data_IF_484814244937
#
_entry.id   IF_484814244937
#
_cell.length_a   1.000
_cell.length_b   1.000
_cell.length_c   1.000
_cell.angle_alpha   90.00
_cell.angle_beta   90.00
_cell.angle_gamma   90.00
#
_symmetry.space_group_name_H-M   'P 1'
#
loop_
_entity.id
_entity.type
_entity.pdbx_description
1 polymer ?
#
# COMPACT_ATOMS: atom_id res chain seq x y z
N UNK A 1 -36.71 6.06 -3.87
CA UNK A 1 -35.82 5.33 -3.36
C UNK A 1 -34.71 6.21 -3.98
N UNK A 2 -33.85 6.99 -3.10
CA UNK A 2 -33.01 8.19 -3.57
C UNK A 2 -31.83 7.80 -4.77
N UNK A 3 -31.69 8.36 -6.12
CA UNK A 3 -30.79 7.98 -6.66
C UNK A 3 -29.76 8.38 -6.49
N UNK A 4 -29.47 9.44 -5.47
CA UNK A 4 -28.24 9.23 -4.69
C UNK A 4 -27.39 8.15 -3.74
N UNK A 5 -28.00 7.92 -3.10
CA UNK A 5 -27.87 6.71 -2.42
C UNK A 5 -27.11 5.34 -3.11
N UNK A 6 -28.07 5.33 -4.39
CA UNK A 6 -27.99 4.07 -4.92
C UNK A 6 -26.45 4.52 -5.87
N UNK A 7 -26.23 5.78 -5.95
CA UNK A 7 -24.98 6.07 -6.40
C UNK A 7 -23.65 5.75 -5.50
N UNK A 8 -23.94 6.31 -4.44
CA UNK A 8 -23.02 5.88 -3.21
C UNK A 8 -22.61 4.76 -2.94
N UNK A 9 -23.46 3.67 -2.57
CA UNK A 9 -23.17 2.59 -2.72
C UNK A 9 -22.74 1.75 -3.48
N UNK A 10 -23.33 1.67 -5.41
CA UNK A 10 -22.66 1.70 -6.18
C UNK A 10 -21.26 2.29 -6.54
N UNK A 11 -20.95 3.23 -6.10
CA UNK A 11 -19.32 4.13 -5.96
C UNK A 11 -18.58 3.38 -4.87
N UNK A 12 -19.14 2.87 -3.70
CA UNK A 12 -18.52 1.98 -2.67
C UNK A 12 -17.87 0.67 -3.01
N UNK A 13 -19.09 -0.17 -3.84
CA UNK A 13 -19.01 -1.22 -4.26
C UNK A 13 -17.54 -1.00 -5.38
N UNK A 14 -17.30 -0.52 -6.69
CA UNK A 14 -16.41 0.02 -7.39
C UNK A 14 -15.13 0.05 -6.72
N UNK A 15 -15.20 1.06 -5.53
CA UNK A 15 -14.09 1.35 -4.71
C UNK A 15 -13.33 0.46 -4.14
N UNK A 16 -14.20 -1.02 -3.41
CA UNK A 16 -14.00 -1.79 -3.01
C UNK A 16 -13.01 -2.92 -3.55
N UNK A 17 -14.05 -3.06 -5.23
CA UNK A 17 -13.56 -4.16 -6.57
C UNK A 17 -12.09 -3.38 -6.74
N UNK A 18 -12.00 -2.19 -6.96
CA UNK A 18 -10.45 -1.35 -7.13
C UNK A 18 -9.46 -2.21 -6.08
N UNK A 19 -9.74 -1.80 -5.28
CA UNK A 19 -8.80 -1.98 -3.84
C UNK A 19 -8.45 -3.16 -3.49
N UNK A 20 -9.18 -4.32 -4.10
CA UNK A 20 -8.68 -6.22 -4.30
C UNK A 20 -8.28 -6.42 -5.28
N UNK A 21 -8.52 -5.43 -6.44
CA UNK A 21 -7.66 -5.82 -7.84
C UNK A 21 -6.08 -5.02 -7.48
N UNK A 22 -6.43 -3.52 -6.80
CA UNK A 22 -5.19 -3.57 -6.14
C UNK A 22 -4.54 -4.04 -5.82
N UNK A 23 -4.48 -4.50 -4.87
CA UNK A 23 -4.12 -5.79 -3.75
C UNK A 23 -3.55 -6.86 -4.77
N UNK A 24 -4.13 -7.51 -5.48
CA UNK A 24 -3.82 -8.32 -5.78
C UNK A 24 -2.73 -8.43 -7.07
N UNK A 25 -2.91 -6.69 -7.68
CA UNK A 25 -1.43 -6.53 -8.75
C UNK A 25 -0.46 -6.76 -7.68
N UNK A 26 -0.19 -5.84 -6.48
CA UNK A 26 0.35 -5.64 -5.43
C UNK A 26 1.22 -6.74 -4.98
N UNK A 27 0.90 -7.49 -4.49
CA UNK A 27 0.92 -9.03 -3.84
C UNK A 27 1.87 -9.81 -5.61
N UNK A 28 1.50 -9.71 -6.97
CA UNK A 28 1.98 -10.25 -7.68
C UNK A 28 3.32 -9.79 -8.04
N UNK A 29 3.29 -8.37 -8.03
CA UNK A 29 4.74 -7.68 -8.22
C UNK A 29 5.56 -7.84 -7.11
N UNK A 30 5.00 -8.11 -5.98
CA UNK A 30 5.99 -8.73 -5.03
C UNK A 30 6.27 -10.14 -4.79
N UNK A 31 5.57 -10.96 -5.16
CA UNK A 31 6.18 -12.15 -5.51
C UNK A 31 7.10 -12.42 -6.64
N UNK A 32 6.54 -11.75 -7.97
CA UNK A 32 8.27 -11.26 -9.06
C UNK A 32 8.97 -10.52 -8.86
N UNK A 33 8.94 -10.12 -7.74
CA UNK A 33 10.29 -9.21 -7.28
C UNK A 33 10.99 -9.96 -6.18
N UNK A 34 10.68 -11.15 -5.29
CA UNK A 34 11.12 -12.05 -4.93
C UNK A 34 12.23 -13.09 -5.84
N UNK A 35 11.12 -13.31 -7.09
CA UNK A 35 11.98 -14.23 -8.16
C UNK A 35 13.15 -13.86 -8.81
N UNK A 36 12.73 -12.32 -9.32
CA UNK A 36 14.15 -11.48 -9.51
C UNK A 36 15.39 -10.95 -8.81
N UNK A 37 14.81 -11.17 -7.29
CA UNK A 37 15.94 -10.95 -6.11
C UNK A 37 16.64 -12.76 -6.02
N UNK A 38 15.89 -13.44 -5.76
CA UNK A 38 16.89 -14.70 -5.60
C UNK A 38 17.67 -15.37 -7.15
N UNK A 39 16.55 -14.68 -8.33
CA UNK A 39 17.88 -15.19 -9.78
C UNK A 39 19.33 -14.12 -9.90
N UNK A 40 19.61 -13.13 -9.20
CA UNK A 40 20.30 -12.27 -9.26
C UNK A 40 21.09 -13.03 -7.65
N UNK A 41 20.94 -13.51 -6.74
CA UNK A 41 21.67 -13.92 -5.84
C UNK A 41 22.36 -15.11 -6.52
N UNK A 42 21.32 -16.01 -6.97
CA UNK A 42 22.20 -17.00 -7.76
C UNK A 42 23.04 -16.68 -9.13
N UNK A 43 22.92 -15.76 -9.81
CA UNK A 43 23.65 -15.59 -10.54
C UNK A 43 24.96 -14.89 -10.16
N UNK A 44 24.77 -13.83 -9.22
CA UNK A 44 26.05 -13.50 -8.80
C UNK A 44 26.81 -14.32 -7.55
N UNK A 45 25.91 -15.24 -6.75
CA UNK A 45 26.73 -16.51 -6.16
C UNK A 45 27.94 -17.10 -6.76
N UNK A 46 27.86 -17.33 -8.72
CA UNK A 46 28.66 -18.17 -9.40
C UNK A 46 29.79 -16.87 -9.89
N UNK A 47 29.63 -15.68 -9.88
CA UNK A 47 30.16 -14.87 -11.09
C UNK A 47 31.14 -14.27 -10.43
N UNK A 48 30.92 -13.47 -8.75
CA UNK A 48 31.46 -12.17 -8.17
C UNK A 48 32.61 -12.64 -7.56
N UNK A 49 33.48 -12.06 -6.70
CA UNK A 49 34.31 -12.43 -5.41
C UNK A 49 33.49 -11.69 -4.67
N UNK A 50 32.71 -10.79 -4.36
CA UNK A 50 32.20 -9.57 -3.58
C UNK A 50 30.76 -10.56 -3.23
N UNK A 51 30.37 -11.79 -3.06
CA UNK A 51 28.90 -12.45 -2.86
C UNK A 51 28.29 -11.66 -1.92
N UNK A 52 28.93 -11.56 -0.47
CA UNK A 52 28.68 -11.09 0.63
C UNK A 52 27.42 -9.70 0.37
N UNK A 53 28.14 -8.53 0.37
CA UNK A 53 26.97 -7.61 0.18
C UNK A 53 25.96 -7.62 -1.09
N UNK A 54 26.28 -8.15 -1.90
CA UNK A 54 25.29 -8.56 -3.23
C UNK A 54 24.11 -9.18 -2.30
N UNK A 55 24.38 -10.53 -1.60
CA UNK A 55 23.54 -11.16 -1.12
C UNK A 55 22.71 -10.53 0.11
N UNK A 56 23.36 -9.41 0.46
CA UNK A 56 23.15 -9.16 1.14
C UNK A 56 21.71 -8.29 1.17
N UNK A 57 21.99 -7.66 -0.09
CA UNK A 57 21.15 -6.79 -0.69
C UNK A 57 19.86 -7.56 -1.51
N UNK A 58 20.16 -8.30 -1.85
CA UNK A 58 19.16 -9.28 -2.59
C UNK A 58 18.29 -9.76 -1.50
N UNK A 59 18.83 -10.78 -0.42
CA UNK A 59 18.16 -10.87 1.10
C UNK A 59 17.10 -10.13 1.78
N UNK A 60 17.81 -8.74 1.70
CA UNK A 60 16.62 -7.41 2.07
C UNK A 60 15.73 -7.48 1.48
N UNK A 61 16.06 -7.52 0.38
CA UNK A 61 14.93 -7.19 -1.13
C UNK A 61 13.83 -8.20 -0.74
N UNK A 62 13.99 -9.69 -0.50
CA UNK A 62 13.31 -10.48 -0.67
C UNK A 62 12.28 -10.23 0.71
N UNK A 63 13.00 -10.01 1.84
CA UNK A 63 12.31 -9.71 2.81
C UNK A 63 11.54 -8.00 3.08
N UNK A 64 11.82 -7.31 2.46
CA UNK A 64 11.04 -5.98 1.96
C UNK A 64 9.85 -6.44 1.06
N UNK A 65 9.95 -7.66 0.35
CA UNK A 65 8.54 -8.11 -0.62
C UNK A 65 7.80 -9.11 0.52
N UNK A 66 8.35 -9.96 1.12
CA UNK A 66 7.56 -10.35 2.27
C UNK A 66 6.93 -9.59 3.15
N UNK A 67 7.55 -8.91 3.52
CA UNK A 67 6.38 -7.82 4.36
C UNK A 67 5.58 -6.89 3.48
N UNK A 68 5.47 -6.64 2.34
CA UNK A 68 4.81 -5.99 1.56
C UNK A 68 3.83 -7.15 1.28
N UNK A 69 3.59 -8.08 1.33
CA UNK A 69 2.54 -9.05 1.12
C UNK A 69 1.76 -9.06 2.49
N UNK A 70 2.34 -9.19 3.77
CA UNK A 70 2.23 -9.26 4.77
C UNK A 70 1.35 -7.95 5.14
N UNK A 71 1.87 -6.75 5.02
CA UNK A 71 1.14 -5.44 5.40
C UNK A 71 -0.22 -5.48 4.05
N UNK A 72 -0.27 -5.60 2.93
CA UNK A 72 -0.84 -5.65 2.03
C UNK A 72 -2.29 -6.70 2.09
N UNK A 73 -1.88 -7.76 2.91
CA UNK A 73 -2.88 -9.27 3.60
C UNK A 73 -3.79 -8.74 4.94
N UNK A 74 -2.70 -7.96 5.37
CA UNK A 74 -2.98 -8.36 7.50
C UNK A 74 -3.03 -7.17 7.54
N UNK A 75 -2.70 -5.81 7.04
CA UNK A 75 -2.78 -4.53 7.36
C UNK A 75 -2.13 -4.27 8.59
N UNK A 76 -0.83 -5.46 8.53
CA UNK A 76 -0.40 -5.65 9.90
C UNK A 76 0.74 -4.36 10.25
N UNK A 77 0.90 -3.58 10.96
CA UNK A 77 1.76 -2.38 11.38
C UNK A 77 3.16 -3.04 11.72
N UNK A 78 3.60 -4.31 12.60
CA UNK A 78 4.85 -4.89 12.65
C UNK A 78 5.24 -5.24 10.77
N UNK A 79 5.02 -5.81 10.22
CA UNK A 79 5.01 -5.85 8.99
C UNK A 79 5.70 -4.28 8.36
N UNK A 80 4.84 -3.44 8.63
CA UNK A 80 5.59 -2.40 7.87
C UNK A 80 6.58 -1.80 8.47
N UNK A 81 6.91 -1.93 9.86
CA UNK A 81 8.15 -1.65 10.28
C UNK A 81 9.16 -2.06 9.89
N UNK A 82 9.58 -3.67 9.68
CA UNK A 82 10.13 -4.37 9.48
C UNK A 82 10.47 -3.89 8.32
N UNK A 83 9.54 -4.06 7.37
CA UNK A 83 10.19 -3.62 5.91
C UNK A 83 10.67 -1.97 5.82
N UNK A 84 9.57 -1.15 6.80
CA UNK A 84 10.61 0.36 6.45
C UNK A 84 11.89 0.23 6.79
N UNK A 85 12.39 -0.28 7.90
CA UNK A 85 13.67 -0.85 8.38
C UNK A 85 14.51 -1.02 7.29
N UNK A 86 14.29 -2.41 6.54
CA UNK A 86 14.96 -2.75 5.55
C UNK A 86 15.18 -2.30 4.68
N UNK A 87 13.92 -1.18 3.88
CA UNK A 87 14.04 -0.27 2.53
C UNK A 87 15.07 0.53 3.16
N UNK A 88 14.55 1.30 3.91
CA UNK A 88 15.94 1.96 4.77
C UNK A 88 17.47 1.66 4.79
N UNK A 89 17.69 0.33 5.24
CA UNK A 89 18.91 0.26 4.97
C UNK A 89 19.74 -0.18 3.76
N UNK A 90 18.88 -0.62 2.61
CA UNK A 90 18.53 -0.80 1.19
C UNK A 90 18.93 0.61 0.37
N UNK A 91 18.60 1.32 0.82
CA UNK A 91 18.33 2.70 0.19
C UNK A 91 19.94 3.08 1.14
N UNK A 92 20.27 3.25 2.16
CA UNK A 92 21.76 3.50 2.56
C UNK A 92 22.56 2.61 1.85
N UNK A 93 22.37 1.82 1.61
CA UNK A 93 23.06 0.37 1.01
C UNK A 93 23.51 1.27 0.11
N UNK A 94 22.58 1.09 -1.28
CA UNK A 94 22.88 1.50 -2.37
C UNK A 94 23.37 3.37 -2.57
N UNK A 95 23.13 4.69 -1.71
CA UNK A 95 23.86 4.81 -1.47
C UNK A 95 25.12 5.33 -1.31
N UNK A 96 25.78 4.52 -0.47
CA UNK A 96 27.04 4.24 0.15
C UNK A 96 27.96 3.52 -1.18
N UNK A 97 27.30 2.88 -1.67
CA UNK A 97 28.02 2.21 -3.16
C UNK A 97 27.97 2.94 -3.96
N UNK A 98 27.04 3.92 -4.59
CA UNK A 98 27.30 4.81 -5.87
C UNK A 98 28.21 6.12 -5.14
N UNK A 99 28.13 6.24 -4.15
CA UNK A 99 29.10 7.46 -3.38
C UNK A 99 30.70 6.71 -3.21
N UNK A 100 30.97 5.59 -3.04
CA UNK A 100 32.27 4.76 -3.06
C UNK A 100 32.68 4.42 -4.87
N UNK A 101 31.82 4.40 -5.69
CA UNK A 101 32.00 4.20 -7.07
C UNK A 101 32.24 5.89 -7.46
N UNK A 102 31.76 6.80 -6.99
CA UNK A 102 32.40 8.44 -7.79
C UNK A 102 33.30 8.41 -6.98
N UNK A 103 33.68 8.26 -5.84
CA UNK A 103 34.68 8.64 -4.78
C UNK A 103 36.17 7.98 -5.70
N UNK A 104 36.16 6.90 -6.37
CA UNK A 104 37.09 6.19 -6.84
C UNK A 104 37.54 5.18 -6.55
N UNK A 105 37.74 5.21 -4.93
CA UNK A 105 37.77 4.89 -3.55
C UNK A 105 38.20 3.24 -3.70
N UNK A 106 36.85 2.65 -4.27
CA UNK A 106 36.90 1.03 -4.15
C UNK A 106 36.43 0.65 -5.37
N UNK A 107 36.85 0.45 -6.50
CA UNK A 107 35.96 -0.12 -7.76
C UNK A 107 35.55 -1.29 -7.46
N UNK A 108 36.17 -1.98 -6.40
CA UNK A 108 34.97 -3.30 -6.23
C UNK A 108 34.20 -3.59 -4.93
N UNK A 109 33.46 -2.14 -4.91
CA UNK A 109 32.38 -1.49 -3.83
C UNK A 109 31.32 -1.00 -4.98
N UNK A 110 31.36 -0.81 -5.93
CA UNK A 110 30.83 -0.09 -6.93
C UNK A 110 29.58 -1.03 -7.17
N UNK A 111 28.59 -0.51 -6.68
CA UNK A 111 27.35 -0.90 -7.69
C UNK A 111 27.55 -0.99 -8.99
N UNK A 112 26.99 -2.73 -9.25
CA UNK A 112 26.84 -3.10 -10.46
C UNK A 112 25.88 -2.32 -11.33
N UNK A 113 26.41 -1.67 -12.71
CA UNK A 113 25.02 -1.17 -13.26
C UNK A 113 23.36 -1.49 -13.17
N UNK A 114 23.46 -2.75 -12.92
CA UNK A 114 22.25 -3.48 -13.24
C UNK A 114 21.27 -3.63 -12.04
N UNK A 115 22.09 -2.98 -10.43
CA UNK A 115 21.65 -3.52 -9.25
C UNK A 115 21.28 -1.95 -8.73
N UNK A 116 19.83 -2.29 -8.79
CA UNK A 116 18.91 -1.62 -8.11
C UNK A 116 18.07 -2.20 -7.25
N UNK A 117 17.93 -0.99 -6.17
CA UNK A 117 17.36 -1.30 -4.66
C UNK A 117 15.73 -1.25 -5.04
N UNK A 118 15.60 -2.69 -5.73
CA UNK A 118 14.02 -2.96 -6.42
C UNK A 118 12.73 -2.98 -4.99
N UNK A 119 13.58 -3.90 -4.09
CA UNK A 119 12.59 -3.83 -2.93
C UNK A 119 12.28 -2.92 -1.87
N UNK A 120 12.84 -1.59 -2.16
CA UNK A 120 12.52 -0.43 -1.55
C UNK A 120 11.84 0.45 -2.50
N UNK A 121 12.15 0.27 -3.41
CA UNK A 121 10.82 1.07 -4.76
C UNK A 121 9.56 0.96 -4.55
N UNK A 122 9.86 -1.02 -4.42
CA UNK A 122 8.42 -1.60 -4.63
C UNK A 122 7.65 -1.35 -3.07
N UNK A 123 8.34 -1.36 -2.02
CA UNK A 123 8.07 -0.82 -0.53
C UNK A 123 7.33 0.58 -0.76
N UNK A 124 7.85 1.41 -0.66
CA UNK A 124 7.16 2.64 -1.36
C UNK A 124 6.14 2.88 -2.09
N UNK A 125 6.22 2.37 -3.28
CA UNK A 125 4.99 1.98 -4.29
C UNK A 125 4.00 0.90 -3.66
N UNK A 126 3.94 0.35 -2.77
CA UNK A 126 2.72 -0.53 -1.89
C UNK A 126 2.21 0.72 -1.30
N UNK A 127 2.99 0.89 -0.19
CA UNK A 127 2.92 1.87 0.53
C UNK A 127 2.42 3.02 0.53
N UNK A 128 2.43 4.16 -0.72
CA UNK A 128 2.10 4.95 -0.70
C UNK A 128 0.25 4.69 -1.73
N UNK A 129 0.35 3.64 -2.63
CA UNK A 129 -0.99 3.29 -2.86
C UNK A 129 -1.78 2.47 -1.95
N UNK A 130 -1.26 1.90 -0.91
CA UNK A 130 -1.96 1.76 0.10
C UNK A 130 -2.88 2.88 0.83
N UNK A 131 -1.57 4.07 0.72
CA UNK A 131 -2.49 5.24 1.82
C UNK A 131 -3.36 6.18 0.94
N UNK A 132 -3.02 5.92 -0.64
CA UNK A 132 -3.82 7.03 -1.58
C UNK A 132 -5.73 5.97 -1.74
N UNK A 133 -5.42 4.75 -1.73
CA UNK A 133 -6.58 4.24 -1.85
C UNK A 133 -7.46 3.81 -0.27
N UNK A 134 -6.85 4.25 0.85
CA UNK A 134 -7.40 4.26 2.07
C UNK A 134 -8.20 5.47 2.60
N UNK A 135 -7.11 6.71 1.80
CA UNK A 135 -7.88 8.11 2.03
C UNK A 135 -9.18 8.11 1.67
N UNK A 136 -9.25 7.78 -0.12
CA UNK A 136 -10.68 7.78 -0.58
C UNK A 136 -11.36 6.95 -0.19
N UNK A 137 -11.20 5.74 0.20
CA UNK A 137 -12.53 4.91 1.42
C UNK A 137 -13.04 5.61 2.28
N UNK A 138 -11.75 6.65 3.73
CA UNK A 138 -12.17 7.41 4.31
C UNK A 138 -13.13 8.50 4.21
N UNK A 139 -13.00 9.03 3.27
CA UNK A 139 -13.90 10.28 2.83
C UNK A 139 -15.20 9.32 2.24
N UNK A 140 -15.29 8.69 1.38
CA UNK A 140 -16.19 7.83 0.98
C UNK A 140 -17.22 7.56 2.06
N UNK A 141 -16.77 6.98 3.21
CA UNK A 141 -17.40 6.35 4.35
C UNK A 141 -18.34 7.71 5.17
N UNK A 142 -17.56 9.04 5.29
CA UNK A 142 -17.76 9.94 6.54
C UNK A 142 -18.73 10.69 5.62
N UNK A 143 -18.42 10.44 3.83
CA UNK A 143 -19.86 11.24 3.60
C UNK A 143 -21.17 10.52 3.15
N UNK A 144 -20.74 8.94 3.53
CA UNK A 144 -22.25 7.92 3.61
C UNK A 144 -22.52 8.45 4.58
N UNK A 145 -21.68 7.87 5.97
CA UNK A 145 -22.52 8.37 7.15
C UNK A 145 -23.11 9.78 7.38
N UNK A 146 -22.30 10.74 7.02
CA UNK A 146 -22.94 12.38 7.04
C UNK A 146 -24.70 12.34 6.35
N UNK A 147 -24.51 11.04 5.30
CA UNK A 147 -25.97 11.56 4.65
C UNK A 147 -26.93 10.06 4.98
N UNK A 148 -26.62 9.37 5.73
CA UNK A 148 -27.24 8.07 6.45
C UNK A 148 -28.04 9.26 7.69
N UNK A 149 -26.98 10.02 8.37
CA UNK A 149 -27.85 10.66 9.97
C UNK A 149 -28.41 11.98 9.11
N UNK A 150 -28.11 12.50 8.31
CA UNK A 150 -29.49 13.44 7.51
C UNK A 150 -30.70 13.39 7.32
N UNK A 151 -30.74 11.67 6.78
CA UNK A 151 -32.01 11.00 6.63
C UNK A 151 -32.61 10.80 7.56
N UNK A 152 -31.79 10.29 8.63
CA UNK A 152 -32.38 9.94 9.90
C UNK A 152 -33.21 11.26 10.81
N UNK A 153 -32.83 12.18 10.29
CA UNK A 153 -33.08 13.13 10.81
C UNK A 153 -34.48 13.86 9.81
N UNK A 154 -34.03 13.83 8.93
CA UNK A 154 -35.01 14.20 7.99
C UNK A 154 -36.51 13.15 8.16
N UNK A 155 -36.57 11.65 8.22
CA UNK A 155 -37.23 11.09 8.73
C UNK A 155 -38.00 11.22 9.92
N UNK A 156 -37.24 11.03 10.91
CA UNK A 156 -38.09 12.09 12.65
C UNK A 156 -38.50 12.68 12.07
N UNK A 157 -38.16 13.98 11.48
CA UNK A 157 -38.47 15.36 11.43
C UNK A 157 -40.09 15.57 10.75
N UNK A 158 -40.36 14.37 9.76
CA UNK A 158 -41.34 13.93 8.76
C UNK A 158 -42.22 13.29 9.53
N UNK A 159 -41.70 12.37 10.73
CA UNK A 159 -42.70 11.86 11.55
C UNK A 159 -43.32 12.58 12.37
N UNK A 160 -42.40 13.54 13.36
CA UNK A 160 -43.35 14.12 14.15
C UNK A 160 -44.38 15.30 13.55
N UNK A 161 -44.18 16.49 12.24
CA UNK A 161 -44.85 16.94 11.89
C UNK A 161 -46.55 16.11 11.27
N UNK A 162 -46.22 14.96 11.00
CA UNK A 162 -47.30 14.05 10.84
C UNK A 162 -48.21 13.86 11.86
N UNK A 163 -47.10 13.82 13.47
CA UNK A 163 -48.54 13.48 14.45
C UNK A 163 -48.76 14.81 14.70
N UNK A 164 -48.56 15.65 14.68
CA UNK A 164 -48.84 17.04 15.17
C UNK A 164 -49.96 17.62 14.53
N UNK A 165 -49.99 17.29 12.89
CA UNK A 165 -51.14 17.28 12.44
C UNK A 165 -52.58 16.72 12.71
N UNK A 166 -52.39 15.08 13.00
CA UNK A 166 -53.16 14.58 13.59
C UNK A 166 -53.72 14.90 14.63
N UNK A 167 -52.88 15.73 15.31
CA UNK A 167 -53.55 16.23 16.87
C UNK A 167 -54.48 17.32 16.88
N UNK A 168 -54.39 18.06 15.51
CA UNK A 168 -55.22 19.38 15.46
C UNK A 168 -56.42 19.17 14.60
N UNK A 169 -56.24 17.52 14.22
CA UNK A 169 -57.79 17.63 13.72
C UNK A 169 -59.04 17.30 14.44
N UNK A 170 -58.34 16.82 16.58
CA UNK A 170 -58.97 16.16 16.99
C UNK A 170 -59.41 17.12 17.79
N UNK A 171 -59.34 18.26 17.89
CA UNK A 171 -60.16 19.26 18.76
C UNK A 171 -60.44 20.60 18.14
#
# INVERSE_FOLDING_TARGET
>A
MDTTIQKLAFQRELIIQQQDTMRTVLRNISILAILISLYFAQKFARTSDDVGAVLLFELSSTVISICNIWCVRHRSLRGFQIGLVCALQQCVLWAQRILAGMDGAEPWLALHPDQWPLGSVLFFLCWGGDRFLMGTLRDTEAILEKLMQARQQTDVANANKQGHVETKKTS
#
